data_IF_685187841903
#
_entry.id   IF_685187841903
#
_cell.length_a   1.000
_cell.length_b   1.000
_cell.length_c   1.000
_cell.angle_alpha   90.00
_cell.angle_beta   90.00
_cell.angle_gamma   90.00
#
_symmetry.space_group_name_H-M   'P 1'
#
loop_
_entity.id
_entity.type
_entity.pdbx_description
1 polymer ?
#
# COMPACT_ATOMS: atom_id res chain seq x y z
N UNK A 1 -29.24 30.87 -19.32
CA UNK A 1 -28.78 29.86 -18.89
C UNK A 1 -27.63 29.60 -19.61
N UNK A 2 -26.60 29.99 -19.27
CA UNK A 2 -24.93 29.96 -20.09
C UNK A 2 -24.35 28.34 -19.63
N UNK A 3 -24.29 27.69 -21.67
CA UNK A 3 -23.70 26.33 -21.18
C UNK A 3 -22.24 26.82 -21.30
N UNK A 4 -21.60 26.24 -20.08
CA UNK A 4 -20.36 26.05 -19.62
C UNK A 4 -19.76 24.71 -20.51
N UNK A 5 -19.12 25.01 -21.55
CA UNK A 5 -18.48 23.94 -21.95
C UNK A 5 -16.93 24.06 -21.22
N UNK A 6 -16.90 22.94 -20.67
CA UNK A 6 -15.76 22.51 -20.09
C UNK A 6 -14.89 21.61 -21.38
N UNK A 7 -14.28 22.43 -21.88
CA UNK A 7 -13.36 21.78 -22.49
C UNK A 7 -11.90 21.31 -21.65
N UNK A 8 -12.27 20.55 -20.85
CA UNK A 8 -11.18 19.46 -20.24
C UNK A 8 -9.64 19.33 -20.91
N UNK A 9 -9.36 20.03 -21.00
CA UNK A 9 -7.57 19.75 -21.32
C UNK A 9 -7.04 18.40 -20.64
N UNK A 10 -7.32 17.25 -22.03
CA UNK A 10 -6.95 16.37 -21.50
C UNK A 10 -5.02 16.35 -20.73
N UNK A 11 -5.45 15.73 -19.72
CA UNK A 11 -3.32 15.86 -19.08
C UNK A 11 -2.87 14.53 -19.55
N UNK A 12 -2.55 15.11 -21.20
CA UNK A 12 -1.86 14.44 -22.20
C UNK A 12 -0.25 14.83 -22.20
N UNK A 13 0.08 15.42 -21.31
CA UNK A 13 1.55 15.67 -21.28
C UNK A 13 2.40 14.87 -21.24
N UNK A 14 3.50 14.77 -21.90
CA UNK A 14 4.65 13.10 -22.12
C UNK A 14 4.94 13.15 -20.83
N UNK A 15 5.00 11.72 -20.76
CA UNK A 15 5.10 10.98 -19.37
C UNK A 15 6.61 11.19 -19.18
N UNK A 16 7.65 12.11 -18.37
CA UNK A 16 8.85 12.09 -18.61
C UNK A 16 9.34 11.22 -17.57
N UNK A 17 10.17 10.53 -17.51
CA UNK A 17 11.09 9.52 -16.08
C UNK A 17 11.94 10.26 -15.96
N UNK A 18 12.72 10.39 -14.25
CA UNK A 18 13.69 10.93 -13.77
C UNK A 18 14.75 9.73 -14.41
N UNK A 19 15.95 9.30 -14.75
CA UNK A 19 16.74 8.04 -15.00
C UNK A 19 17.31 8.05 -13.33
N UNK A 20 16.90 6.25 -12.91
CA UNK A 20 17.12 6.13 -11.93
C UNK A 20 18.89 6.01 -11.60
N UNK A 21 19.72 5.90 -11.15
CA UNK A 21 20.91 6.04 -10.30
C UNK A 21 21.49 4.58 -10.76
N UNK A 22 22.34 4.40 -11.58
CA UNK A 22 23.46 3.42 -11.76
C UNK A 22 23.83 2.20 -10.50
N UNK A 23 22.74 1.57 -11.22
CA UNK A 23 22.83 0.11 -9.66
C UNK A 23 23.88 -0.75 -10.07
N UNK A 24 25.40 -0.33 -9.41
CA UNK A 24 26.52 -0.76 -9.72
C UNK A 24 26.53 -1.51 -7.99
N UNK A 25 25.98 -2.48 -8.23
CA UNK A 25 26.87 -3.18 -6.23
C UNK A 25 25.82 -4.71 -6.50
N UNK A 26 26.33 -5.53 -6.10
CA UNK A 26 25.81 -7.32 -5.96
C UNK A 26 25.06 -6.91 -4.48
N UNK A 27 24.29 -5.92 -4.60
CA UNK A 27 23.84 -5.40 -3.04
C UNK A 27 22.95 -6.77 -2.48
N UNK A 28 23.59 -6.74 -1.18
CA UNK A 28 23.18 -7.49 0.50
C UNK A 28 21.59 -7.60 -0.36
N UNK A 29 21.10 -8.93 0.08
CA UNK A 29 19.47 -9.01 0.43
C UNK A 29 19.34 -8.30 0.97
N UNK A 30 18.25 -7.51 0.85
CA UNK A 30 17.01 -6.20 1.55
C UNK A 30 17.05 -6.93 3.10
N UNK A 31 17.07 -6.02 4.39
CA UNK A 31 16.77 -6.33 5.79
C UNK A 31 16.14 -5.75 6.24
N UNK A 32 14.81 -5.97 6.59
CA UNK A 32 14.25 -4.41 7.70
C UNK A 32 14.69 -5.00 9.29
N UNK A 33 15.34 -3.72 9.65
CA UNK A 33 16.06 -3.59 11.11
C UNK A 33 15.56 -2.01 11.70
N UNK A 34 13.84 -1.95 11.57
CA UNK A 34 13.55 -1.25 11.98
C UNK A 34 13.79 0.32 11.25
N UNK A 35 13.69 0.37 9.91
CA UNK A 35 14.01 1.50 9.08
C UNK A 35 12.86 2.43 9.15
N UNK A 36 12.47 3.71 9.61
CA UNK A 36 11.26 4.40 9.88
C UNK A 36 10.08 4.34 9.07
N UNK A 37 8.94 4.36 8.99
CA UNK A 37 8.05 4.73 7.77
C UNK A 37 7.57 5.57 7.00
N UNK A 38 9.16 5.72 5.78
CA UNK A 38 8.76 6.68 4.98
C UNK A 38 8.93 6.41 3.60
N UNK A 39 8.83 7.30 2.90
CA UNK A 39 8.71 6.72 0.99
C UNK A 39 9.96 5.53 0.71
N UNK A 40 11.36 5.78 1.12
CA UNK A 40 12.45 5.18 1.51
C UNK A 40 12.06 3.92 1.46
N UNK A 41 11.00 3.28 2.42
CA UNK A 41 10.95 2.25 3.16
C UNK A 41 9.93 1.21 2.51
N UNK A 42 8.80 2.36 1.66
CA UNK A 42 7.99 1.94 1.09
C UNK A 42 8.92 1.45 -0.60
N UNK A 43 9.26 2.07 -1.23
CA UNK A 43 10.33 1.99 -1.87
C UNK A 43 11.69 0.47 -1.94
N UNK A 44 11.91 0.41 -0.99
CA UNK A 44 12.63 -0.73 -0.81
C UNK A 44 11.72 -2.23 -0.93
N UNK A 45 10.59 -2.41 -0.10
CA UNK A 45 9.16 -3.11 -0.02
C UNK A 45 8.64 -3.31 -1.87
N UNK A 46 8.11 -2.17 -2.46
CA UNK A 46 7.86 -2.82 -3.65
C UNK A 46 9.19 -3.38 -4.65
N UNK A 47 10.41 -2.60 -4.55
CA UNK A 47 11.76 -3.23 -4.62
C UNK A 47 11.66 -4.64 -4.51
N UNK A 48 11.54 -5.21 -3.46
CA UNK A 48 12.00 -6.37 -3.35
C UNK A 48 10.94 -7.43 -3.41
N UNK A 49 9.69 -7.11 -3.76
CA UNK A 49 8.26 -7.76 -4.11
C UNK A 49 8.47 -7.84 -5.67
N UNK A 50 9.22 -6.93 -6.37
CA UNK A 50 9.49 -6.73 -8.36
C UNK A 50 10.30 -7.63 -8.03
N UNK A 51 11.44 -7.38 -7.46
CA UNK A 51 12.79 -8.48 -7.64
C UNK A 51 12.26 -10.04 -7.09
N UNK A 52 11.38 -10.16 -6.61
CA UNK A 52 10.75 -11.91 -6.24
C UNK A 52 9.79 -11.76 -7.80
N UNK A 53 9.29 -10.86 -7.93
CA UNK A 53 7.84 -11.10 -9.63
C UNK A 53 6.33 -11.19 -9.42
N UNK A 54 6.42 -10.66 -7.85
CA UNK A 54 5.21 -9.81 -7.33
C UNK A 54 5.15 -8.44 -7.34
N UNK A 55 4.06 -8.53 -9.17
CA UNK A 55 3.79 -7.18 -9.39
C UNK A 55 3.00 -6.35 -8.06
N UNK A 56 3.07 -5.02 -7.59
CA UNK A 56 2.36 -4.52 -6.04
C UNK A 56 2.27 -3.09 -7.12
N UNK A 57 1.34 -2.25 -6.13
CA UNK A 57 1.26 -0.87 -6.32
C UNK A 57 1.18 -0.06 -5.00
N UNK A 58 1.54 0.89 -4.89
CA UNK A 58 0.98 1.88 -3.72
C UNK A 58 -0.07 2.76 -3.39
N UNK A 59 -0.84 2.46 -2.66
CA UNK A 59 -2.12 3.30 -2.08
C UNK A 59 -1.86 4.32 -0.46
N UNK A 60 -2.92 4.60 -0.02
CA UNK A 60 -3.43 5.86 0.51
C UNK A 60 -1.81 6.35 0.78
N UNK A 61 -1.27 6.68 2.27
CA UNK A 61 -0.49 7.75 2.82
C UNK A 61 0.81 7.69 1.90
N UNK A 62 1.31 6.77 1.36
CA UNK A 62 2.92 6.87 0.51
C UNK A 62 2.52 7.51 -0.59
N UNK A 63 0.99 7.39 -1.45
CA UNK A 63 0.62 7.38 -2.68
C UNK A 63 0.53 8.84 -2.50
N UNK A 64 -0.47 9.17 -1.48
CA UNK A 64 -0.44 10.59 -1.52
C UNK A 64 0.81 11.61 -1.72
N UNK A 65 1.78 11.37 -0.11
CA UNK A 65 3.32 11.85 0.00
C UNK A 65 3.73 11.91 -1.59
N UNK A 66 4.10 10.88 -2.27
CA UNK A 66 4.79 11.23 -3.92
C UNK A 66 3.98 12.21 -4.63
N UNK A 67 2.38 12.19 -4.52
CA UNK A 67 1.41 13.46 -4.93
C UNK A 67 2.27 15.47 -4.29
N UNK A 68 2.87 14.95 -3.31
CA UNK A 68 3.53 16.04 -2.66
C UNK A 68 2.54 16.80 -1.27
N UNK A 69 1.42 15.66 -0.93
CA UNK A 69 0.52 16.09 0.26
C UNK A 69 1.44 15.72 1.57
N UNK A 70 1.17 16.72 2.49
CA UNK A 70 2.32 16.75 3.30
C UNK A 70 1.61 15.97 4.77
N UNK A 71 0.71 14.93 4.37
CA UNK A 71 0.33 13.83 5.42
C UNK A 71 1.50 12.97 6.27
N UNK A 72 0.97 13.02 7.05
CA UNK A 72 2.40 12.07 7.96
C UNK A 72 1.68 10.42 6.95
N UNK A 73 2.86 9.62 7.11
CA UNK A 73 2.63 8.27 6.98
C UNK A 73 2.12 7.23 8.12
N UNK A 74 1.40 6.94 8.60
CA UNK A 74 1.12 6.21 9.45
C UNK A 74 0.61 4.62 9.19
N UNK A 75 1.13 4.55 7.86
CA UNK A 75 0.69 2.91 7.64
C UNK A 75 1.15 2.47 5.83
N UNK A 76 1.97 1.46 5.70
CA UNK A 76 2.36 1.67 4.70
C UNK A 76 1.64 0.40 3.97
N UNK A 77 0.99 0.83 2.76
CA UNK A 77 0.07 0.22 2.06
C UNK A 77 0.11 -0.23 0.60
N UNK A 78 0.48 -1.37 0.69
CA UNK A 78 0.99 -2.24 -0.62
C UNK A 78 -0.29 -3.18 -1.05
N UNK A 79 -0.81 -3.02 -2.41
CA UNK A 79 -1.65 -3.83 -3.11
C UNK A 79 -0.80 -4.63 -3.97
N UNK A 80 -1.51 -6.02 -4.07
CA UNK A 80 -0.61 -7.18 -4.59
C UNK A 80 -1.49 -8.41 -5.23
N UNK A 81 -1.31 -8.88 -6.17
CA UNK A 81 -2.53 -10.21 -6.93
C UNK A 81 -2.92 -11.16 -5.77
N UNK A 82 -4.10 -11.49 -5.24
CA UNK A 82 -4.39 -12.36 -4.28
C UNK A 82 -3.53 -13.83 -4.17
N UNK A 83 -3.48 -13.87 -5.80
CA UNK A 83 -3.17 -15.43 -6.00
C UNK A 83 -1.41 -15.41 -5.45
N UNK A 84 -0.52 -14.39 -5.31
CA UNK A 84 0.42 -14.31 -4.88
C UNK A 84 0.85 -13.78 -3.34
N UNK A 85 -0.32 -13.51 -2.75
CA UNK A 85 -0.29 -13.53 -1.02
C UNK A 85 0.47 -14.02 -0.22
N UNK A 86 0.31 -15.42 -0.15
CA UNK A 86 1.09 -16.09 0.37
C UNK A 86 3.15 -15.85 0.45
N UNK A 87 3.35 -15.77 -0.91
CA UNK A 87 4.68 -15.95 -1.63
C UNK A 87 5.17 -14.42 -0.92
N UNK A 88 4.45 -13.32 -1.00
CA UNK A 88 4.91 -11.71 -0.74
C UNK A 88 5.04 -12.00 1.13
N UNK A 89 4.29 -12.67 1.73
CA UNK A 89 4.58 -13.09 3.03
C UNK A 89 5.58 -13.82 3.10
N UNK A 90 5.86 -14.57 2.62
CA UNK A 90 6.80 -15.16 2.96
C UNK A 90 8.51 -15.02 2.32
N UNK A 91 8.40 -13.92 1.50
CA UNK A 91 9.35 -13.01 1.42
C UNK A 91 9.40 -11.88 2.19
N UNK A 92 8.61 -11.05 2.69
CA UNK A 92 8.77 -10.14 3.36
C UNK A 92 9.67 -10.75 5.03
N UNK A 93 8.71 -12.03 5.16
CA UNK A 93 9.35 -12.94 6.59
C UNK A 93 10.60 -12.75 6.60
N UNK A 94 11.18 -13.83 5.08
CA UNK A 94 12.96 -13.15 4.95
C UNK A 94 13.34 -12.35 4.86
N UNK A 95 12.99 -11.44 4.67
CA UNK A 95 13.48 -9.95 4.95
C UNK A 95 13.84 -8.95 6.32
N UNK A 96 12.92 -9.96 7.51
CA UNK A 96 12.87 -9.81 8.81
C UNK A 96 11.67 -8.75 9.14
N UNK A 97 10.70 -8.93 8.04
CA UNK A 97 9.39 -8.50 8.35
C UNK A 97 8.86 -9.17 9.67
N UNK A 98 8.41 -8.54 10.81
CA UNK A 98 7.58 -9.23 11.54
C UNK A 98 5.77 -8.73 11.46
N UNK A 99 5.37 -10.21 11.67
CA UNK A 99 4.05 -10.82 12.02
C UNK A 99 3.71 -11.29 12.81
N UNK A 100 4.38 -11.85 13.63
CA UNK A 100 4.14 -12.12 14.79
C UNK A 100 2.98 -11.72 15.27
N UNK A 101 2.07 -12.48 16.09
CA UNK A 101 0.70 -11.93 17.01
C UNK A 101 1.80 -11.18 18.60
N UNK A 102 1.46 -9.73 18.43
CA UNK A 102 1.33 -8.92 19.62
C UNK A 102 0.19 -9.30 20.30
N UNK A 103 0.74 -9.74 21.71
CA UNK A 103 -0.25 -9.42 23.03
C UNK A 103 -0.19 -7.85 23.16
N UNK A 104 -1.00 -7.21 22.60
CA UNK A 104 -1.27 -5.93 23.50
C UNK A 104 -1.79 -6.11 25.10
N UNK A 105 -0.77 -5.59 25.58
CA UNK A 105 -1.42 -6.27 26.96
C UNK A 105 -1.76 -5.02 27.90
N UNK A 106 -2.74 -4.14 26.95
CA UNK A 106 -3.14 -2.44 27.48
C UNK A 106 -4.27 -2.30 27.01
N UNK A 107 -5.07 -3.28 25.96
CA UNK A 107 -6.38 -3.34 26.03
C UNK A 107 -7.37 -3.45 26.76
N UNK A 108 -7.86 -3.23 27.86
CA UNK A 108 -8.90 -3.59 28.48
C UNK A 108 -9.64 -4.00 27.58
N UNK A 109 -9.38 -5.51 26.62
CA UNK A 109 -10.84 -6.35 25.98
C UNK A 109 -11.53 -6.56 27.31
N UNK A 110 -13.14 -6.45 26.95
CA UNK A 110 -14.26 -6.61 27.53
C UNK A 110 -14.00 -7.99 28.42
N UNK A 111 -13.89 -8.38 29.63
CA UNK A 111 -13.72 -9.73 30.57
C UNK A 111 -15.12 -9.85 30.29
N UNK A 112 -15.33 -11.65 29.24
CA UNK A 112 -16.41 -12.06 29.32
C UNK A 112 -16.04 -13.46 29.27
N UNK A 113 -16.51 -13.79 30.33
CA UNK A 113 -16.12 -14.70 31.57
C UNK A 113 -15.88 -16.76 31.26
N UNK A 114 -15.67 -16.51 30.11
CA UNK A 114 -15.05 -18.18 29.64
C UNK A 114 -14.39 -18.06 28.70
N UNK A 115 -13.19 -18.56 28.21
CA UNK A 115 -12.45 -19.25 26.88
C UNK A 115 -11.25 -18.65 27.17
N UNK A 116 -9.83 -19.38 27.31
CA UNK A 116 -8.89 -19.09 26.93
C UNK A 116 -8.40 -18.28 25.71
N UNK A 117 -7.55 -17.21 26.01
CA UNK A 117 -7.14 -16.38 24.56
C UNK A 117 -5.75 -17.15 24.16
N UNK A 118 -6.12 -17.72 23.18
CA UNK A 118 -4.35 -18.21 22.32
C UNK A 118 -4.47 -16.76 21.54
N UNK A 119 -3.63 -16.08 21.53
CA UNK A 119 -3.71 -14.57 20.72
C UNK A 119 -3.12 -15.16 19.07
N UNK A 120 -4.58 -14.39 18.41
CA UNK A 120 -4.48 -14.72 17.08
C UNK A 120 -3.28 -13.45 16.37
N UNK A 121 -2.73 -13.62 15.26
CA UNK A 121 -1.98 -12.50 14.30
C UNK A 121 -3.30 -11.49 14.77
N UNK A 122 -3.56 -10.40 14.91
CA UNK A 122 -3.97 -8.89 14.82
C UNK A 122 -5.80 -9.56 14.89
N UNK A 123 -6.23 -9.25 16.63
CA UNK A 123 -7.56 -9.11 16.71
C UNK A 123 -8.50 -7.57 15.90
N UNK A 124 -7.09 -6.63 15.32
CA UNK A 124 -8.10 -5.81 14.69
C UNK A 124 -9.15 -6.22 13.26
N UNK A 125 -8.03 -7.24 13.08
CA UNK A 125 -8.75 -8.02 11.23
C UNK A 125 -10.20 -8.82 11.79
N UNK A 126 -10.07 -9.50 12.86
CA UNK A 126 -11.15 -10.12 13.59
C UNK A 126 -12.49 -9.29 13.87
N UNK A 127 -11.83 -8.58 14.96
CA UNK A 127 -12.89 -7.74 15.44
C UNK A 127 -13.86 -6.49 14.08
N UNK A 128 -13.19 -6.71 13.25
CA UNK A 128 -13.43 -6.37 11.94
C UNK A 128 -14.57 -7.14 11.28
N UNK A 129 -14.56 -8.50 11.39
CA UNK A 129 -15.41 -9.36 11.15
C UNK A 129 -16.85 -9.41 11.80
N UNK A 130 -16.50 -8.53 13.06
CA UNK A 130 -17.78 -8.34 14.08
C UNK A 130 -18.29 -6.99 13.53
N UNK A 131 -17.50 -5.91 13.42
CA UNK A 131 -18.13 -4.73 12.44
C UNK A 131 -17.77 -4.35 11.16
N UNK A 132 -18.37 -4.83 10.46
CA UNK A 132 -18.87 -4.91 9.22
C UNK A 132 -19.00 -3.17 8.86
N UNK A 133 -19.44 -2.43 9.27
CA UNK A 133 -20.01 -0.84 9.37
C UNK A 133 -18.67 -0.18 9.62
N UNK A 134 -17.75 -0.13 9.98
CA UNK A 134 -16.45 1.27 9.93
C UNK A 134 -15.11 0.68 9.76
N UNK A 135 -14.62 -0.25 8.89
CA UNK A 135 -13.23 -0.27 8.01
C UNK A 135 -13.73 -0.16 6.79
N UNK A 136 -13.52 0.58 6.13
CA UNK A 136 -13.55 1.10 4.75
C UNK A 136 -12.84 -0.19 3.69
N UNK A 137 -11.46 -0.28 4.09
CA UNK A 137 -10.43 -1.21 3.94
C UNK A 137 -9.58 -2.59 4.83
N UNK A 138 -9.83 -3.89 4.61
CA UNK A 138 -9.55 -4.85 5.29
C UNK A 138 -8.31 -5.16 4.44
N UNK A 139 -6.45 -5.18 5.03
CA UNK A 139 -5.63 -5.74 3.99
C UNK A 139 -5.59 -7.21 4.80
N UNK A 140 -5.57 -7.97 3.70
CA UNK A 140 -5.44 -9.76 3.18
C UNK A 140 -4.07 -9.78 4.42
N UNK A 141 -3.33 -8.77 4.66
CA UNK A 141 -1.62 -9.23 5.95
C UNK A 141 -1.17 -8.05 6.14
N UNK A 142 -0.83 -8.21 7.99
CA UNK A 142 -0.51 -7.03 8.06
C UNK A 142 0.99 -7.72 9.13
N UNK A 143 2.11 -6.73 8.90
CA UNK A 143 3.27 -6.68 9.18
C UNK A 143 3.87 -5.41 10.42
N UNK A 144 4.25 -5.82 11.49
CA UNK A 144 4.09 -4.96 12.34
C UNK A 144 6.13 -4.15 12.36
N UNK A 145 5.54 -2.96 12.11
CA UNK A 145 6.83 -2.38 11.97
C UNK A 145 7.47 -1.96 13.25
N UNK A 146 9.05 -1.92 13.49
CA UNK A 146 9.78 -2.23 14.64
C UNK A 146 9.13 -0.94 15.27
N UNK A 147 9.13 -0.88 17.17
CA UNK A 147 8.33 0.66 17.28
C UNK A 147 9.14 1.76 17.42
N UNK A 148 7.97 2.55 17.34
CA UNK A 148 8.22 4.10 17.52
C UNK A 148 8.26 3.10 19.52
N UNK A 149 8.98 4.24 20.40
CA UNK A 149 9.59 3.28 21.40
C UNK A 149 8.58 2.77 22.15
N UNK A 150 9.28 2.06 23.69
CA UNK A 150 8.42 1.41 24.59
C UNK A 150 7.18 1.65 25.32
N UNK A 151 6.90 2.99 24.56
CA UNK A 151 5.64 3.55 25.24
C UNK A 151 4.47 4.31 24.36
N UNK A 152 5.33 4.13 22.98
CA UNK A 152 4.40 4.90 21.66
C UNK A 152 3.11 3.76 21.44
N UNK A 153 2.18 4.17 21.83
CA UNK A 153 0.43 3.76 21.61
C UNK A 153 0.24 3.74 20.16
N UNK A 154 0.61 3.52 18.91
CA UNK A 154 0.63 4.12 17.73
C UNK A 154 2.11 3.32 17.10
N UNK A 155 1.46 2.08 16.69
CA UNK A 155 2.08 1.05 15.90
C UNK A 155 2.18 1.27 14.33
N UNK A 156 3.34 1.86 13.33
CA UNK A 156 2.59 1.47 12.26
C UNK A 156 2.84 0.19 11.42
N UNK A 157 2.23 0.13 10.79
CA UNK A 157 2.15 -1.30 10.14
C UNK A 157 2.69 -1.39 8.33
N UNK A 158 3.10 -2.58 7.95
CA UNK A 158 2.18 -2.44 6.67
C UNK A 158 1.54 -3.54 5.92
N UNK A 159 0.60 -3.28 5.29
CA UNK A 159 -0.28 -3.71 5.33
C UNK A 159 0.07 -4.55 3.65
N UNK A 160 -0.52 -5.46 3.45
CA UNK A 160 -0.68 -6.29 2.48
C UNK A 160 -2.01 -6.11 1.74
N UNK A 161 -2.92 -5.67 0.93
CA UNK A 161 -4.04 -5.51 0.24
C UNK A 161 -3.98 -6.59 -0.70
N UNK A 162 -4.93 -7.10 -1.12
CA UNK A 162 -5.62 -7.82 -2.42
C UNK A 162 -6.20 -6.88 -3.32
N UNK A 163 -5.40 -6.84 -4.18
CA UNK A 163 -5.80 -6.36 -5.54
C UNK A 163 -7.37 -6.51 -6.54
N UNK A 164 -7.49 -7.62 -6.06
CA UNK A 164 -9.04 -8.30 -6.86
C UNK A 164 -10.32 -7.75 -5.74
N UNK A 165 -9.59 -7.84 -4.43
CA UNK A 165 -10.92 -7.18 -3.27
C UNK A 165 -11.15 -6.06 -2.98
N UNK A 166 -10.20 -4.67 -3.42
CA UNK A 166 -10.19 -3.49 -3.81
C UNK A 166 -10.31 -2.90 -4.94
N UNK A 167 -9.85 -3.53 -6.09
CA UNK A 167 -9.52 -3.21 -7.30
C UNK A 167 -10.24 -4.28 -8.41
N UNK A 168 -10.99 -4.70 -8.23
CA UNK A 168 -11.40 -5.82 -9.25
C UNK A 168 -11.09 -5.61 -10.70
N UNK A 169 -12.04 -3.97 -11.24
CA UNK A 169 -12.35 -3.89 -12.55
C UNK A 169 -10.97 -3.08 -13.12
N UNK A 170 -9.67 -3.00 -12.35
CA UNK A 170 -8.82 -2.33 -12.66
C UNK A 170 -7.39 -3.35 -13.47
N UNK A 171 -6.86 -3.13 -14.07
CA UNK A 171 -5.64 -3.94 -14.46
C UNK A 171 -4.67 -4.26 -13.52
N UNK A 172 -4.00 -4.72 -12.82
CA UNK A 172 -2.88 -4.74 -12.12
C UNK A 172 -1.77 -4.31 -13.33
N UNK A 173 -0.83 -3.47 -12.31
CA UNK A 173 0.51 -3.35 -13.51
C UNK A 173 1.47 -4.50 -13.27
N UNK A 174 2.38 -4.69 -14.39
CA UNK A 174 3.26 -5.70 -14.07
C UNK A 174 4.92 -5.63 -13.50
N UNK A 175 5.23 -6.96 -13.70
CA UNK A 175 6.72 -6.58 -12.71
C UNK A 175 7.59 -5.60 -13.79
N UNK A 176 8.36 -4.90 -13.51
CA UNK A 176 9.34 -4.37 -14.50
C UNK A 176 8.66 -2.47 -14.97
N UNK A 177 9.31 -2.26 -16.07
CA UNK A 177 9.16 -0.38 -15.85
C UNK A 177 7.71 -0.63 -16.74
N UNK A 178 7.02 0.75 -16.10
CA UNK A 178 5.65 0.53 -16.79
C UNK A 178 5.88 1.22 -18.04
N UNK A 179 4.99 0.87 -18.96
CA UNK A 179 4.76 1.56 -20.58
C UNK A 179 4.70 3.15 -20.20
N UNK A 180 5.23 3.75 -21.39
CA UNK A 180 4.86 5.22 -21.39
C UNK A 180 3.70 6.00 -21.44
N UNK A 181 2.84 4.87 -21.88
CA UNK A 181 1.41 5.45 -22.61
C UNK A 181 0.69 4.97 -21.53
N UNK A 182 1.11 4.66 -20.30
CA UNK A 182 0.00 3.74 -19.49
C UNK A 182 -0.97 4.79 -18.78
N UNK A 183 -2.19 4.76 -19.08
CA UNK A 183 -3.10 5.53 -18.78
C UNK A 183 -3.70 5.07 -17.72
N UNK A 184 -2.93 4.28 -16.19
CA UNK A 184 -3.92 3.67 -15.44
C UNK A 184 -2.83 4.21 -14.23
N UNK A 185 -1.56 3.51 -14.72
CA UNK A 185 -0.56 3.83 -13.40
C UNK A 185 0.40 4.75 -14.16
N UNK A 186 1.01 5.35 -12.69
CA UNK A 186 2.28 6.48 -12.83
C UNK A 186 3.28 6.12 -11.96
N UNK A 187 4.71 5.81 -12.41
CA UNK A 187 6.13 5.88 -10.93
C UNK A 187 6.15 6.68 -10.64
N UNK A 188 6.91 6.41 -9.24
CA UNK A 188 7.36 7.88 -8.74
C UNK A 188 8.62 8.21 -8.46
N UNK A 189 9.30 8.05 -10.03
CA UNK A 189 9.86 8.90 -10.87
C UNK A 189 9.34 9.83 -11.73
N UNK A 190 8.50 9.86 -12.21
CA UNK A 190 7.29 10.56 -13.22
C UNK A 190 7.92 12.18 -12.91
N UNK A 191 8.57 12.98 -13.52
CA UNK A 191 9.30 14.06 -13.26
C UNK A 191 7.82 15.16 -13.07
N UNK A 192 6.80 14.59 -13.12
CA UNK A 192 5.55 15.40 -12.79
C UNK A 192 5.36 15.75 -11.15
N UNK A 193 5.83 14.56 -10.48
CA UNK A 193 5.39 14.17 -9.56
C UNK A 193 6.33 14.64 -8.47
N UNK A 194 6.32 15.74 -7.38
CA UNK A 194 6.64 16.65 -6.05
C UNK A 194 8.02 15.37 -5.72
N UNK A 195 7.68 14.26 -5.78
CA UNK A 195 8.13 13.68 -4.48
C UNK A 195 9.37 12.89 -5.76
N UNK A 196 9.89 13.16 -7.62
CA UNK A 196 10.49 12.63 -8.60
C UNK A 196 11.87 12.53 -7.99
N UNK A 197 12.67 13.81 -7.00
CA UNK A 197 13.97 13.95 -6.91
C UNK A 197 13.92 13.35 -5.33
N UNK A 198 13.19 12.52 -4.71
CA UNK A 198 13.62 11.74 -3.37
C UNK A 198 13.36 10.12 -3.87
N UNK A 199 13.23 9.88 -5.56
CA UNK A 199 12.91 8.32 -5.56
C UNK A 199 13.93 8.00 -5.74
N UNK A 200 14.37 6.75 -5.43
CA UNK A 200 15.71 5.99 -5.30
C UNK A 200 15.03 4.56 -6.04
N UNK A 201 14.09 4.22 -6.47
CA UNK A 201 13.38 2.86 -6.70
C UNK A 201 12.36 3.88 -7.52
N UNK A 202 11.49 2.83 -8.61
CA UNK A 202 10.22 3.26 -9.45
C UNK A 202 9.35 2.18 -8.95
N UNK A 203 8.35 2.87 -7.84
CA UNK A 203 7.35 2.47 -7.67
C UNK A 203 5.96 2.90 -8.05
N UNK A 204 5.16 2.15 -8.57
CA UNK A 204 4.04 2.12 -9.40
C UNK A 204 3.21 2.59 -8.44
N UNK A 205 2.35 3.45 -8.40
CA UNK A 205 0.60 3.95 -8.13
C UNK A 205 -0.19 4.35 -9.20
N UNK A 206 -1.81 4.86 -8.48
CA UNK A 206 -2.53 5.24 -9.38
C UNK A 206 -2.50 5.96 -9.72
N UNK A 207 -2.76 6.67 -11.33
CA UNK A 207 -2.67 8.40 -11.46
C UNK A 207 -4.11 8.35 -10.83
N UNK A 208 -4.40 9.91 -10.14
CA UNK A 208 -4.98 10.58 -9.79
C UNK A 208 -6.34 9.86 -10.00
N UNK A 209 -6.98 10.72 -10.76
CA UNK A 209 -8.10 10.53 -11.72
C UNK A 209 -8.85 8.71 -11.78
N UNK A 210 -7.79 8.02 -12.02
CA UNK A 210 -7.99 6.33 -11.69
C UNK A 210 -8.42 5.57 -10.27
N UNK A 211 -7.60 6.39 -9.33
CA UNK A 211 -7.49 6.35 -8.28
C UNK A 211 -8.95 6.61 -7.66
N UNK A 212 -9.45 7.53 -7.71
CA UNK A 212 -10.64 8.51 -7.78
C UNK A 212 -12.07 7.38 -8.45
N UNK A 213 -11.99 6.96 -10.22
CA UNK A 213 -12.41 6.42 -11.01
C UNK A 213 -13.03 4.79 -9.76
N UNK A 214 -12.10 4.23 -9.63
CA UNK A 214 -12.15 2.79 -8.97
C UNK A 214 -12.42 3.01 -7.50
N UNK A 215 -12.00 4.10 -6.78
CA UNK A 215 -13.28 4.47 -5.23
C UNK A 215 -14.41 4.31 -5.34
N UNK A 216 -14.59 5.40 -6.50
CA UNK A 216 -16.36 5.42 -6.72
C UNK A 216 -16.90 4.10 -7.45
N UNK A 217 -16.10 3.46 -7.91
CA UNK A 217 -16.55 2.11 -8.98
C UNK A 217 -16.71 1.10 -7.52
N UNK A 218 -16.00 1.34 -6.46
CA UNK A 218 -15.75 0.18 -5.44
C UNK A 218 -16.89 0.75 -4.29
N UNK A 219 -17.56 1.65 -3.86
CA UNK A 219 -18.70 2.55 -3.33
C UNK A 219 -19.85 1.68 -3.99
N UNK A 220 -20.09 1.98 -5.17
CA UNK A 220 -21.18 1.65 -5.97
C UNK A 220 -21.33 0.20 -6.10
N UNK A 221 -20.15 -0.68 -6.12
CA UNK A 221 -20.48 -2.07 -5.65
C UNK A 221 -20.53 -2.03 -4.28
N UNK A 222 -20.43 -1.79 -3.31
CA UNK A 222 -20.68 -1.96 -1.75
C UNK A 222 -22.21 -1.39 -1.86
N UNK A 223 -22.44 -0.30 -2.01
CA UNK A 223 -23.97 0.02 -1.93
C UNK A 223 -25.01 -0.66 -2.66
N UNK A 224 -24.56 -0.94 -4.31
CA UNK A 224 -25.79 -1.33 -4.58
C UNK A 224 -26.00 -3.16 -5.25
N UNK A 225 -24.44 -3.99 -4.84
CA UNK A 225 -24.45 -5.45 -4.69
C UNK A 225 -24.33 -6.32 -4.16
N UNK A 226 -24.40 -5.51 -2.80
CA UNK A 226 -24.43 -6.12 -1.62
C UNK A 226 -25.30 -5.62 -0.33
N UNK A 227 -26.37 -4.48 -0.79
CA UNK A 227 -27.13 -3.85 -0.02
C UNK A 227 -28.20 -4.26 -0.42
#
# INVERSE_FOLDING_TARGET
>A
MGEYNFEGERFSGPVFRRPLPPTTSKAKPFKYTGQPADLALIEQVAKLLEQNKIPCHVINDGMWRHFGCQNPINSLDIVIPRSLQKQAVQVLRKANFDDGCRLIENIRLWKDQEYNYEAAPCNFIYDLRANFHRAWWVPAHVFHLQPAAPEEELHVDLNLFSHEDWFPTVKLPPCGPLAEDNETYLVSTDTRLASCQQATYEVKMFQPARMVEALIRLAFRDYYLYG
#
